data_IF_975308507761
#
_entry.id   IF_975308507761
#
_cell.length_a   1.000
_cell.length_b   1.000
_cell.length_c   1.000
_cell.angle_alpha   90.00
_cell.angle_beta   90.00
_cell.angle_gamma   90.00
#
_symmetry.space_group_name_H-M   'P 1'
#
loop_
_entity.id
_entity.type
_entity.pdbx_description
1 polymer ?
#
# COMPACT_ATOMS: atom_id res chain seq x y z
N UNK A 1 59.27 44.11 -37.16
CA UNK A 1 58.43 45.05 -37.97
C UNK A 1 56.99 43.80 -37.31
N UNK A 2 56.29 44.56 -36.82
CA UNK A 2 55.65 45.66 -36.06
C UNK A 2 55.35 45.67 -34.74
N UNK A 3 55.38 46.57 -33.85
CA UNK A 3 55.47 46.46 -32.45
C UNK A 3 53.91 47.06 -32.38
N UNK A 4 53.41 46.72 -31.59
CA UNK A 4 51.95 47.38 -30.80
C UNK A 4 51.91 46.74 -28.79
N UNK A 5 53.21 47.39 -27.98
CA UNK A 5 52.03 47.30 -27.22
C UNK A 5 51.18 48.71 -26.83
N UNK A 6 50.14 48.61 -25.88
CA UNK A 6 48.95 49.51 -25.17
C UNK A 6 48.15 48.75 -24.88
N UNK A 7 47.83 48.47 -23.20
CA UNK A 7 47.81 49.59 -22.30
C UNK A 7 46.51 48.96 -20.65
N UNK A 8 46.79 48.63 -20.16
CA UNK A 8 45.92 48.46 -18.72
C UNK A 8 45.06 49.19 -18.22
N UNK A 9 43.71 49.20 -17.85
CA UNK A 9 42.80 49.55 -17.79
C UNK A 9 41.91 48.69 -16.77
N UNK A 10 42.19 49.15 -15.07
CA UNK A 10 41.45 48.28 -13.92
C UNK A 10 40.03 48.71 -14.06
N UNK A 11 39.28 48.62 -14.07
CA UNK A 11 37.60 48.72 -13.30
C UNK A 11 37.27 47.60 -12.40
N UNK A 12 37.79 47.92 -11.29
CA UNK A 12 36.88 47.63 -9.82
C UNK A 12 35.64 47.53 -10.02
N UNK A 13 34.60 47.19 -9.37
CA UNK A 13 33.56 47.41 -8.74
C UNK A 13 31.95 46.75 -9.65
N UNK A 14 31.50 45.87 -8.98
CA UNK A 14 30.47 45.97 -7.70
C UNK A 14 30.23 44.72 -7.76
N UNK A 15 30.45 44.55 -6.53
CA UNK A 15 29.77 43.22 -6.11
C UNK A 15 28.03 42.81 -6.05
N UNK A 16 28.02 41.73 -6.41
CA UNK A 16 26.40 41.34 -6.50
C UNK A 16 26.19 40.42 -5.02
N UNK A 17 25.76 40.75 -4.12
CA UNK A 17 25.57 39.14 -3.17
C UNK A 17 24.40 38.78 -3.78
N UNK A 18 23.96 37.26 -3.71
CA UNK A 18 22.58 36.61 -3.82
C UNK A 18 22.54 35.94 -4.97
N UNK A 19 22.31 34.46 -5.12
CA UNK A 19 22.38 33.46 -6.01
C UNK A 19 22.85 32.33 -5.55
N UNK A 20 21.80 31.42 -4.46
CA UNK A 20 21.21 30.63 -4.35
C UNK A 20 22.41 29.15 -5.09
N UNK A 21 22.84 28.48 -3.47
CA UNK A 21 23.35 26.95 -3.53
C UNK A 21 22.10 26.30 -4.43
N UNK A 22 21.92 25.66 -5.47
CA UNK A 22 20.92 25.39 -6.26
C UNK A 22 21.82 23.40 -5.37
N UNK A 23 20.89 22.80 -4.48
CA UNK A 23 20.80 21.95 -3.64
C UNK A 23 20.45 20.73 -5.06
N UNK A 24 21.33 20.36 -5.63
CA UNK A 24 21.41 19.49 -6.56
C UNK A 24 20.00 18.38 -5.69
N UNK A 25 18.73 18.35 -6.00
CA UNK A 25 18.32 17.17 -5.79
C UNK A 25 18.33 16.14 -6.45
N UNK A 26 19.63 14.99 -6.07
CA UNK A 26 20.16 13.97 -6.63
C UNK A 26 18.67 13.41 -6.39
N UNK A 27 17.98 13.37 -7.73
CA UNK A 27 16.60 12.15 -7.81
C UNK A 27 17.39 10.73 -7.37
N UNK A 28 16.53 10.41 -6.38
CA UNK A 28 17.03 9.24 -5.93
C UNK A 28 16.08 8.04 -7.20
N UNK A 29 16.83 6.98 -7.41
CA UNK A 29 16.85 6.47 -8.41
C UNK A 29 15.55 6.17 -8.80
N UNK A 30 14.83 6.14 -9.89
CA UNK A 30 13.47 5.94 -9.90
C UNK A 30 13.01 4.45 -9.29
N UNK A 31 12.22 4.40 -8.01
CA UNK A 31 11.80 3.08 -7.90
C UNK A 31 10.91 2.33 -8.61
N UNK A 32 11.17 0.79 -8.68
CA UNK A 32 10.51 -0.14 -9.25
C UNK A 32 8.91 -0.58 -8.99
N UNK A 33 8.62 0.07 -8.22
CA UNK A 33 7.10 0.58 -7.59
C UNK A 33 6.69 1.55 -7.65
N UNK A 34 5.42 1.96 -7.72
CA UNK A 34 4.44 2.85 -7.11
C UNK A 34 4.53 3.59 -5.57
N UNK A 35 4.99 5.04 -5.21
CA UNK A 35 5.55 5.33 -3.90
C UNK A 35 4.13 6.09 -3.53
N UNK A 36 3.28 6.11 -2.53
CA UNK A 36 1.99 6.87 -2.25
C UNK A 36 2.28 8.07 -1.79
N UNK A 37 1.39 9.35 -2.05
CA UNK A 37 1.72 10.61 -1.37
C UNK A 37 1.11 10.34 -0.40
N UNK A 38 1.40 11.62 0.40
CA UNK A 38 0.31 11.65 1.25
C UNK A 38 -0.85 12.80 1.06
N UNK A 39 -2.41 12.44 1.24
CA UNK A 39 -3.43 13.22 0.83
C UNK A 39 -3.94 12.45 -0.15
N UNK A 40 -3.94 11.53 -0.38
CA UNK A 40 -4.82 10.12 -1.26
C UNK A 40 -5.90 10.29 -0.66
N UNK A 41 -7.02 10.10 -1.19
CA UNK A 41 -8.22 9.35 -0.86
C UNK A 41 -8.48 8.18 -0.85
N UNK A 42 -8.99 7.28 -0.34
CA UNK A 42 -9.22 5.66 -0.03
C UNK A 42 -10.40 5.41 -0.63
N UNK A 43 -10.87 4.35 -0.81
CA UNK A 43 -12.24 3.39 -1.06
C UNK A 43 -11.52 1.99 -0.59
N UNK A 44 -12.57 1.29 0.45
CA UNK A 44 -12.30 -0.09 1.06
C UNK A 44 -13.30 -0.92 1.01
N UNK A 45 -13.52 -2.28 -0.05
CA UNK A 45 -13.83 -2.82 -0.70
C UNK A 45 -13.62 -4.15 -0.78
N UNK A 46 -13.90 -5.20 0.13
CA UNK A 46 -13.64 -6.26 -0.16
C UNK A 46 -14.75 -7.44 -0.42
N UNK A 47 -16.49 -6.91 -0.30
CA UNK A 47 -17.15 -7.47 0.12
C UNK A 47 -17.94 -7.66 -1.28
N UNK A 48 -18.49 -8.60 -2.07
CA UNK A 48 -19.08 -8.59 -3.47
C UNK A 48 -18.08 -8.26 -4.43
N UNK A 49 -18.19 -9.30 -5.21
CA UNK A 49 -17.26 -8.61 -6.98
C UNK A 49 -17.16 -7.29 -7.32
N UNK A 50 -16.66 -6.55 -7.30
CA UNK A 50 -16.28 -5.28 -7.38
C UNK A 50 -16.61 -4.88 -9.27
N UNK A 51 -18.02 -4.21 -8.86
CA UNK A 51 -18.76 -3.59 -10.12
C UNK A 51 -18.69 -2.38 -10.43
N UNK A 52 -17.02 -2.32 -11.51
CA UNK A 52 -16.50 -0.73 -11.94
C UNK A 52 -17.14 0.13 -12.58
N UNK A 53 -18.47 -0.51 -13.14
CA UNK A 53 -19.76 0.42 -13.59
C UNK A 53 -20.55 1.01 -12.06
N UNK A 54 -20.90 0.61 -11.16
CA UNK A 54 -21.46 0.63 -10.19
C UNK A 54 -20.72 0.92 -8.56
N UNK A 55 -19.90 0.15 -8.30
CA UNK A 55 -18.91 0.11 -7.11
C UNK A 55 -18.07 1.29 -7.71
N UNK A 56 -17.56 2.06 -8.42
CA UNK A 56 -16.79 3.22 -8.92
C UNK A 56 -17.55 4.43 -8.56
N UNK A 57 -17.69 4.64 -7.27
CA UNK A 57 -17.70 5.55 -6.78
C UNK A 57 -17.07 6.36 -6.67
N UNK A 58 -16.68 7.83 -7.21
CA UNK A 58 -15.64 9.09 -6.97
C UNK A 58 -17.21 9.94 -5.66
N UNK A 59 -16.06 9.90 -4.70
CA UNK A 59 -16.93 10.45 -3.13
C UNK A 59 -18.27 10.26 -2.53
N UNK A 60 -18.27 8.75 -2.30
CA UNK A 60 -19.50 8.51 -1.32
C UNK A 60 -20.70 8.36 -1.90
N UNK A 61 -21.83 7.44 -2.41
CA UNK A 61 -22.86 7.16 -2.36
C UNK A 61 -23.14 5.93 -1.59
N UNK A 62 -23.27 5.90 -0.66
CA UNK A 62 -24.33 4.95 0.39
C UNK A 62 -25.54 5.42 0.25
N UNK A 63 -26.55 5.14 -0.68
CA UNK A 63 -28.17 5.05 -0.44
C UNK A 63 -27.98 3.92 0.41
N UNK A 64 -27.94 4.27 1.61
CA UNK A 64 -28.72 3.24 2.71
C UNK A 64 -28.82 4.47 4.01
N UNK A 65 -30.11 4.72 4.30
CA UNK A 65 -30.18 5.07 5.66
C UNK A 65 -30.12 4.45 7.05
N UNK A 66 -29.26 5.36 7.31
CA UNK A 66 -28.28 4.89 9.14
C UNK A 66 -27.14 4.95 9.15
N UNK A 67 -26.35 5.61 8.73
CA UNK A 67 -25.26 5.68 8.80
C UNK A 67 -24.99 7.37 9.61
N UNK A 68 -24.50 7.02 10.94
CA UNK A 68 -24.31 8.53 11.88
C UNK A 68 -23.29 9.48 11.31
N UNK A 69 -23.66 10.24 10.75
CA UNK A 69 -22.62 11.06 11.09
C UNK A 69 -22.08 11.95 12.30
N UNK A 70 -20.68 11.67 12.37
CA UNK A 70 -20.05 12.28 13.98
C UNK A 70 -20.64 13.78 13.62
N UNK A 71 -21.03 14.34 14.99
CA UNK A 71 -21.48 15.87 15.18
C UNK A 71 -20.42 16.44 14.64
N UNK A 72 -20.22 17.73 14.10
CA UNK A 72 -19.76 18.63 14.02
C UNK A 72 -18.85 19.44 12.87
N UNK A 73 -18.78 18.56 11.84
CA UNK A 73 -18.22 19.14 10.52
C UNK A 73 -18.91 19.58 9.68
N UNK A 74 -19.31 20.84 9.18
CA UNK A 74 -20.42 21.04 7.97
C UNK A 74 -19.43 20.33 6.33
N UNK A 75 -20.14 19.37 5.83
CA UNK A 75 -19.87 18.67 4.83
C UNK A 75 -18.72 19.14 3.80
N UNK A 76 -17.86 18.08 3.55
CA UNK A 76 -17.51 17.67 2.23
C UNK A 76 -18.59 17.87 1.17
N UNK A 77 -18.07 19.05 0.49
CA UNK A 77 -19.22 19.20 -0.87
C UNK A 77 -19.17 17.72 -1.90
N UNK A 78 -20.82 17.49 -1.89
CA UNK A 78 -20.89 16.42 -2.69
C UNK A 78 -21.17 16.78 -4.40
N UNK A 79 -19.49 16.93 -4.78
CA UNK A 79 -19.20 17.36 -6.19
C UNK A 79 -19.40 16.60 -7.19
N UNK A 80 -20.22 17.07 -7.68
CA UNK A 80 -20.47 16.64 -9.01
C UNK A 80 -19.78 16.48 -10.42
N UNK A 81 -18.50 17.03 -10.10
CA UNK A 81 -17.44 16.62 -10.86
C UNK A 81 -16.82 15.07 -10.74
N UNK A 82 -15.90 14.66 -11.79
CA UNK A 82 -15.43 13.63 -11.26
C UNK A 82 -13.94 14.30 -10.88
N UNK A 83 -13.80 13.95 -9.89
CA UNK A 83 -12.00 14.06 -9.07
C UNK A 83 -11.28 13.81 -10.33
N UNK A 84 -9.99 14.58 -9.80
CA UNK A 84 -8.82 14.93 -10.46
C UNK A 84 -8.24 13.27 -10.77
N UNK A 85 -7.27 13.07 -11.43
CA UNK A 85 -6.79 12.05 -11.62
C UNK A 85 -5.92 11.29 -10.75
N UNK A 86 -5.40 10.66 -10.37
CA UNK A 86 -4.07 9.98 -9.55
C UNK A 86 -4.71 10.48 -8.23
N UNK A 87 -5.76 11.05 -7.81
CA UNK A 87 -5.94 11.18 -6.15
C UNK A 87 -6.47 10.09 -5.38
N UNK A 88 -7.34 8.63 -6.37
CA UNK A 88 -7.93 7.83 -5.27
C UNK A 88 -6.99 6.41 -5.54
N UNK A 89 -7.19 6.01 -4.31
CA UNK A 89 -6.67 4.40 -3.52
C UNK A 89 -7.63 3.75 -3.69
N UNK A 90 -7.96 2.34 -4.30
CA UNK A 90 -8.78 1.63 -4.02
C UNK A 90 -8.31 0.08 -3.83
N UNK A 91 -8.84 -0.06 -2.52
CA UNK A 91 -8.66 -1.19 -1.86
C UNK A 91 -9.62 -2.19 -1.87
N UNK A 92 -9.01 -3.63 -2.81
CA UNK A 92 -10.06 -4.54 -3.65
C UNK A 92 -9.74 -5.89 -2.84
N UNK A 93 -10.42 -7.04 -3.10
CA UNK A 93 -10.18 -8.32 -2.86
C UNK A 93 -9.21 -8.61 -3.91
N UNK A 94 -8.08 -9.36 -3.86
CA UNK A 94 -7.15 -9.81 -4.77
C UNK A 94 -7.57 -10.55 -5.30
N UNK A 95 -8.60 -11.92 -4.62
CA UNK A 95 -8.94 -12.62 -5.39
C UNK A 95 -10.02 -12.91 -6.14
N UNK A 96 -10.93 -11.81 -5.79
CA UNK A 96 -12.32 -11.64 -5.99
C UNK A 96 -12.08 -10.48 -7.87
N UNK A 97 -11.30 -9.84 -7.65
CA UNK A 97 -11.05 -9.00 -8.16
C UNK A 97 -10.06 -9.62 -9.71
N UNK A 98 -10.81 -8.99 -11.25
CA UNK A 98 -10.35 -9.72 -12.02
C UNK A 98 -9.00 -8.28 -12.72
N UNK A 99 -8.34 -9.13 -14.07
CA UNK A 99 -7.71 -8.09 -14.36
C UNK A 99 -8.28 -6.95 -15.46
N UNK A 100 -9.66 -7.53 -15.48
CA UNK A 100 -10.01 -6.57 -16.32
C UNK A 100 -10.77 -5.06 -15.13
N UNK A 101 -11.65 -5.45 -14.15
CA UNK A 101 -11.27 -4.66 -13.11
C UNK A 101 -10.40 -4.03 -12.64
N UNK A 102 -9.15 -4.06 -12.68
CA UNK A 102 -7.75 -4.05 -12.04
C UNK A 102 -7.55 -2.47 -12.94
N UNK A 103 -7.52 -2.88 -14.69
CA UNK A 103 -7.49 -2.43 -15.49
C UNK A 103 -8.19 -1.41 -15.47
N UNK A 104 -9.43 -1.22 -15.64
CA UNK A 104 -10.65 -0.26 -15.29
C UNK A 104 -9.98 0.53 -14.57
N UNK A 105 -9.36 0.81 -13.01
CA UNK A 105 -9.12 1.51 -12.63
C UNK A 105 -7.82 2.41 -12.81
N UNK A 106 -7.09 1.60 -13.41
CA UNK A 106 -5.99 2.29 -14.07
C UNK A 106 -5.97 2.82 -14.90
N UNK A 107 -7.13 2.57 -15.97
CA UNK A 107 -7.33 3.74 -16.97
C UNK A 107 -7.66 5.03 -16.98
N UNK A 108 -8.31 4.86 -15.38
CA UNK A 108 -8.94 6.07 -15.02
C UNK A 108 -8.07 7.22 -14.10
N UNK A 109 -6.49 6.74 -14.18
CA UNK A 109 -5.70 7.23 -13.15
C UNK A 109 -5.77 6.98 -11.56
N UNK A 110 -6.23 5.94 -11.31
CA UNK A 110 -6.04 5.72 -10.33
C UNK A 110 -5.65 4.73 -9.57
N UNK A 111 -5.50 4.39 -8.32
CA UNK A 111 -3.98 3.16 -7.82
C UNK A 111 -5.12 1.95 -6.93
N UNK A 112 -5.26 0.95 -7.76
CA UNK A 112 -5.66 -0.23 -7.01
C UNK A 112 -4.78 -1.19 -6.37
N UNK A 113 -4.93 -1.32 -5.53
CA UNK A 113 -4.38 -2.05 -3.94
C UNK A 113 -5.00 -3.74 -3.82
N UNK A 114 -4.39 -4.42 -3.74
CA UNK A 114 -4.41 -6.05 -3.70
C UNK A 114 -5.05 -6.15 -1.99
N UNK A 115 -5.72 -6.54 -1.90
CA UNK A 115 -6.44 -7.13 -0.82
C UNK A 115 -6.12 -8.36 -0.72
N UNK A 116 -5.19 -9.26 0.48
CA UNK A 116 -5.12 -10.77 0.98
C UNK A 116 -4.97 -10.57 2.39
N UNK A 117 -5.02 -11.54 2.88
CA UNK A 117 -4.96 -12.15 4.41
C UNK A 117 -3.63 -12.67 4.45
N UNK A 118 -2.20 -12.05 5.19
CA UNK A 118 -1.13 -12.67 5.29
C UNK A 118 -0.71 -13.37 5.92
N UNK A 119 -1.48 -13.03 7.51
CA UNK A 119 -1.86 -13.86 8.73
C UNK A 119 -2.35 -14.51 9.25
N UNK A 120 -3.78 -14.88 8.20
CA UNK A 120 -4.44 -15.57 8.40
C UNK A 120 -4.69 -16.94 7.40
N UNK A 121 -5.06 -18.17 7.20
CA UNK A 121 -5.59 -18.96 6.36
C UNK A 121 -7.53 -19.02 6.52
N UNK A 122 -7.48 -18.50 5.42
CA UNK A 122 -8.90 -18.69 4.96
C UNK A 122 -9.76 -19.95 4.14
N UNK A 123 -10.87 -20.38 4.78
CA UNK A 123 -10.64 -22.01 4.34
C UNK A 123 -12.29 -21.73 3.03
N UNK A 124 -11.97 -20.30 2.56
CA UNK A 124 -12.62 -20.38 1.27
C UNK A 124 -11.95 -19.98 0.22
N UNK A 125 -10.77 -19.30 0.09
CA UNK A 125 -9.63 -19.36 -0.53
C UNK A 125 -9.60 -20.50 -2.21
N UNK A 126 -9.46 -20.52 -2.92
CA UNK A 126 -9.42 -20.92 -4.04
C UNK A 126 -7.49 -22.31 -3.64
N UNK A 127 -7.25 -21.48 -3.26
CA UNK A 127 -5.10 -21.77 -2.89
C UNK A 127 -5.09 -22.12 -1.32
N UNK A 128 -6.43 -22.59 -0.40
CA UNK A 128 -6.43 -23.45 0.87
C UNK A 128 -5.67 -24.39 1.10
N UNK A 129 -5.74 -25.09 -0.26
CA UNK A 129 -5.36 -26.93 -0.27
C UNK A 129 -3.67 -27.13 -0.26
N UNK A 130 -3.30 -25.76 -0.32
CA UNK A 130 -1.74 -25.43 -0.07
C UNK A 130 -1.20 -25.39 1.37
N UNK A 131 -1.77 -25.05 2.57
CA UNK A 131 -1.64 -24.74 3.35
C UNK A 131 -1.79 -26.41 4.08
N UNK A 132 -0.66 -26.51 5.00
CA UNK A 132 -0.53 -27.62 5.84
C UNK A 132 -1.12 -27.32 7.36
N UNK A 133 -1.38 -28.59 7.82
CA UNK A 133 -2.44 -28.36 9.16
C UNK A 133 -1.44 -27.62 10.17
N UNK A 134 -0.09 -28.08 9.56
CA UNK A 134 0.40 -27.13 11.07
C UNK A 134 0.92 -25.58 10.62
N UNK A 135 0.46 -25.07 9.14
CA UNK A 135 0.74 -23.61 9.14
C UNK A 135 -0.25 -22.51 9.99
N UNK A 136 -1.13 -22.91 10.17
CA UNK A 136 -2.70 -22.43 10.93
C UNK A 136 -3.06 -22.97 12.32
N UNK A 137 -3.23 -21.89 13.29
CA UNK A 137 -3.57 -22.46 14.14
C UNK A 137 -5.04 -22.33 14.94
N UNK A 138 -5.25 -21.54 16.11
CA UNK A 138 -6.56 -20.69 16.65
C UNK A 138 -7.40 -20.24 15.44
N UNK A 139 -8.88 -20.48 15.52
CA UNK A 139 -9.92 -19.40 14.87
C UNK A 139 -9.78 -17.62 15.37
N UNK A 140 -9.45 -17.26 14.04
CA UNK A 140 -9.82 -15.97 14.31
C UNK A 140 -10.91 -15.53 14.71
N UNK A 141 -11.32 -14.85 15.71
CA UNK A 141 -12.41 -14.09 16.64
C UNK A 141 -13.60 -13.66 15.66
N UNK A 142 -14.48 -13.84 15.35
CA UNK A 142 -15.52 -12.97 14.82
C UNK A 142 -15.62 -13.81 13.26
N UNK A 143 -14.71 -14.54 12.92
CA UNK A 143 -14.53 -14.77 11.44
C UNK A 143 -14.53 -16.14 11.35
N UNK A 144 -15.33 -16.46 10.39
CA UNK A 144 -15.94 -18.45 10.35
C UNK A 144 -15.16 -18.49 8.90
N UNK A 145 -14.63 -19.61 9.34
CA UNK A 145 -13.97 -20.46 8.68
C UNK A 145 -12.18 -19.60 8.62
N UNK A 146 -12.19 -18.91 9.58
CA UNK A 146 -10.59 -18.39 9.22
C UNK A 146 -9.91 -18.34 10.88
N UNK A 147 -8.57 -18.60 10.56
CA UNK A 147 -7.20 -19.12 11.19
C UNK A 147 -5.91 -18.42 11.42
N UNK A 148 -5.41 -18.26 12.46
CA UNK A 148 -4.45 -17.55 12.43
C UNK A 148 -3.58 -18.49 11.53
N UNK A 149 -2.35 -17.74 11.18
CA UNK A 149 -1.01 -18.75 10.50
C UNK A 149 0.04 -18.51 11.30
N UNK A 150 1.44 -19.26 11.48
CA UNK A 150 2.51 -19.51 11.86
C UNK A 150 3.19 -19.01 10.77
N UNK A 151 3.21 -17.20 11.18
CA UNK A 151 4.50 -16.63 9.94
C UNK A 151 5.36 -16.81 10.48
N UNK A 152 6.13 -17.72 10.99
CA UNK A 152 7.79 -18.32 11.00
C UNK A 152 7.70 -19.66 9.91
N UNK A 153 6.66 -19.98 9.30
CA UNK A 153 6.49 -21.55 8.50
C UNK A 153 6.97 -20.75 7.13
N UNK A 154 7.86 -21.67 6.60
CA UNK A 154 8.40 -21.70 5.20
C UNK A 154 7.51 -22.02 4.17
N UNK A 155 6.18 -22.71 4.28
CA UNK A 155 5.16 -22.71 3.47
C UNK A 155 4.37 -21.51 3.09
N UNK A 156 3.97 -20.87 4.56
CA UNK A 156 3.30 -19.73 4.48
C UNK A 156 3.81 -18.90 3.56
N UNK A 157 5.00 -18.69 3.49
CA UNK A 157 6.33 -17.60 2.86
C UNK A 157 5.73 -17.90 1.51
N UNK A 158 5.96 -19.29 0.95
CA UNK A 158 5.73 -19.64 -0.44
C UNK A 158 3.98 -18.92 -0.72
N UNK A 159 3.10 -19.85 0.04
CA UNK A 159 2.26 -19.24 -0.41
C UNK A 159 1.79 -17.56 -0.46
N UNK A 160 2.22 -17.04 0.30
CA UNK A 160 2.00 -15.98 0.28
C UNK A 160 2.53 -14.84 -1.10
N UNK A 161 4.01 -15.51 -1.35
CA UNK A 161 4.88 -14.97 -2.72
C UNK A 161 3.96 -15.47 -3.48
N UNK A 162 3.23 -16.08 -3.65
CA UNK A 162 2.33 -16.78 -4.71
C UNK A 162 0.82 -15.63 -4.88
N UNK A 163 0.44 -15.10 -3.57
CA UNK A 163 -0.41 -14.16 -3.67
C UNK A 163 -0.18 -13.06 -4.31
N UNK A 164 1.23 -12.18 -3.34
CA UNK A 164 1.82 -11.43 -4.41
C UNK A 164 1.98 -11.00 -5.69
N UNK A 165 2.20 -12.45 -6.16
CA UNK A 165 2.68 -12.29 -7.39
C UNK A 165 1.53 -12.60 -8.58
N UNK A 166 0.27 -13.04 -7.69
CA UNK A 166 -1.30 -12.76 -8.34
C UNK A 166 -1.70 -11.63 -8.23
N UNK A 167 -1.28 -10.93 -7.92
CA UNK A 167 -1.56 -9.26 -7.52
C UNK A 167 -0.69 -8.88 -8.75
N UNK A 168 0.98 -8.85 -8.65
CA UNK A 168 1.26 -8.42 -9.82
C UNK A 168 1.29 -8.45 -11.06
N UNK A 169 0.51 -9.94 -11.52
CA UNK A 169 0.01 -10.36 -12.57
C UNK A 169 -1.31 -9.58 -12.95
N UNK A 170 -2.00 -9.42 -11.96
CA UNK A 170 -3.59 -8.71 -12.02
C UNK A 170 -3.23 -7.09 -12.78
N UNK A 171 -1.97 -6.54 -12.53
CA UNK A 171 -1.96 -5.43 -12.13
C UNK A 171 -1.91 -4.42 -11.17
N UNK A 172 -2.12 -4.85 -9.99
CA UNK A 172 -2.22 -4.11 -8.90
C UNK A 172 -1.07 -3.31 -8.46
N UNK A 173 -1.10 -2.18 -8.48
CA UNK A 173 0.27 -1.12 -7.99
C UNK A 173 0.67 -1.26 -6.23
N UNK A 174 -0.31 -1.59 -5.44
CA UNK A 174 0.69 -2.49 -3.99
C UNK A 174 -0.37 -3.38 -3.33
N UNK A 175 -0.27 -4.01 -2.78
CA UNK A 175 -0.58 -4.84 -1.72
C UNK A 175 -1.49 -4.63 -0.56
N UNK A 176 -2.42 -4.72 0.31
CA UNK A 176 -3.00 -4.79 1.76
C UNK A 176 -2.97 -5.97 2.34
N UNK A 177 -2.04 -6.40 2.92
CA UNK A 177 -1.38 -7.90 3.54
C UNK A 177 -2.21 -7.50 4.72
N UNK A 178 -3.41 -8.52 5.51
CA UNK A 178 -4.17 -8.23 6.27
C UNK A 178 -3.53 -9.53 7.35
N UNK A 179 -3.84 -8.76 8.47
CA UNK A 179 -3.87 -9.92 9.71
C UNK A 179 -2.00 -10.32 10.31
N UNK A 180 -1.49 -9.22 10.58
CA UNK A 180 -0.07 -9.02 10.18
C UNK A 180 0.25 -8.79 11.78
N UNK A 181 -0.26 -9.11 12.78
CA UNK A 181 -0.08 -9.03 14.19
C UNK A 181 -0.80 -9.84 14.96
N UNK A 182 -0.54 -11.00 14.41
CA UNK A 182 -0.80 -12.53 15.61
C UNK A 182 0.23 -12.59 16.72
N UNK A 183 0.95 -11.93 16.63
CA UNK A 183 1.88 -12.02 18.42
C UNK A 183 1.56 -11.38 19.14
N UNK A 184 0.54 -10.22 18.89
CA UNK A 184 -0.76 -9.86 19.38
C UNK A 184 -2.33 -9.96 20.15
N UNK A 185 -2.07 -11.35 19.36
CA UNK A 185 -3.70 -12.02 19.59
C UNK A 185 -3.20 -13.87 20.04
N UNK A 186 -4.38 -14.33 20.13
CA UNK A 186 -4.54 -15.63 20.43
C UNK A 186 -4.71 -16.53 19.19
N UNK A 187 -3.28 -16.42 18.76
CA UNK A 187 -2.89 -17.46 17.18
C UNK A 187 -2.95 -18.77 17.58
N UNK A 188 -3.15 -19.17 18.80
CA UNK A 188 -2.83 -20.68 19.06
C UNK A 188 -1.30 -21.05 19.09
N UNK A 189 -0.10 -19.97 18.31
CA UNK A 189 0.96 -20.08 18.14
C UNK A 189 1.73 -19.21 19.51
N UNK A 190 2.70 -19.48 20.11
CA UNK A 190 4.13 -19.02 20.64
C UNK A 190 4.64 -17.98 19.68
N UNK A 191 4.41 -17.08 18.98
CA UNK A 191 4.73 -16.01 18.12
C UNK A 191 5.51 -15.29 19.12
N UNK A 192 6.40 -14.43 19.05
CA UNK A 192 6.75 -12.99 19.72
C UNK A 192 6.52 -12.28 18.44
N UNK A 193 6.88 -10.77 19.44
CA UNK A 193 6.98 -9.59 18.62
C UNK A 193 8.44 -9.71 17.53
N UNK A 194 9.27 -10.20 17.83
CA UNK A 194 10.82 -10.26 17.21
C UNK A 194 10.18 -11.56 15.56
N UNK A 195 9.44 -12.67 15.89
CA UNK A 195 8.98 -12.87 14.69
C UNK A 195 8.05 -12.51 13.42
N UNK A 196 6.89 -11.87 14.58
CA UNK A 196 5.90 -10.93 13.73
C UNK A 196 6.72 -9.69 13.15
N UNK A 197 7.73 -9.44 13.76
CA UNK A 197 8.71 -8.34 12.93
C UNK A 197 9.67 -8.87 11.67
N UNK A 198 10.42 -9.70 12.24
CA UNK A 198 10.95 -10.36 11.18
C UNK A 198 9.71 -10.73 9.65
N UNK A 199 8.83 -11.55 9.65
CA UNK A 199 7.44 -11.52 8.67
C UNK A 199 7.39 -10.12 8.21
N UNK A 200 6.64 -9.27 9.11
CA UNK A 200 6.79 -8.07 8.16
C UNK A 200 7.30 -7.54 7.45
N UNK A 201 8.77 -7.64 7.67
CA UNK A 201 9.72 -7.04 7.01
C UNK A 201 10.41 -8.11 5.96
N UNK A 202 10.06 -9.46 5.61
CA UNK A 202 9.78 -10.40 4.26
C UNK A 202 8.67 -9.77 3.76
N UNK A 203 7.73 -9.96 4.40
CA UNK A 203 7.00 -9.24 3.68
C UNK A 203 6.77 -7.90 2.73
N UNK A 204 7.24 -6.83 3.06
CA UNK A 204 7.88 -5.53 2.53
C UNK A 204 8.94 -5.71 1.76
N UNK A 205 9.89 -6.47 1.80
CA UNK A 205 11.01 -6.75 1.48
C UNK A 205 10.94 -7.30 0.00
N UNK A 206 9.40 -8.50 0.14
CA UNK A 206 9.22 -9.42 -1.30
C UNK A 206 8.13 -8.81 -1.84
N UNK A 207 7.50 -7.60 -0.95
CA UNK A 207 6.60 -6.94 -2.31
C UNK A 207 7.23 -5.73 -3.27
N UNK A 208 8.19 -5.51 -2.71
CA UNK A 208 9.10 -4.29 -3.28
C UNK A 208 9.86 -4.72 -4.35
N UNK A 209 10.79 -6.14 -3.64
CA UNK A 209 10.96 -7.01 -5.18
C UNK A 209 10.13 -7.72 -6.01
N UNK A 210 9.01 -7.39 -6.02
CA UNK A 210 8.04 -8.10 -6.78
C UNK A 210 7.33 -6.70 -8.03
N UNK A 211 8.29 -5.18 -7.09
CA UNK A 211 7.27 -3.77 -8.01
C UNK A 211 6.18 -3.55 -7.46
N UNK A 212 5.71 -3.95 -6.18
CA UNK A 212 4.35 -3.83 -5.35
C UNK A 212 5.00 -2.77 -3.83
N UNK A 213 3.91 -1.47 -3.93
CA UNK A 213 3.73 -0.70 -2.57
C UNK A 213 3.50 -2.33 -1.81
N UNK A 214 3.74 -1.64 -0.36
CA UNK A 214 3.17 -2.45 0.41
C UNK A 214 2.76 -1.37 1.54
N UNK A 215 1.46 -1.73 2.40
CA UNK A 215 0.75 -1.65 3.29
C UNK A 215 0.83 -2.48 4.94
N UNK A 216 1.44 -1.51 5.88
CA UNK A 216 1.30 -1.84 7.53
C UNK A 216 -0.17 -1.96 7.87
N UNK A 217 -0.89 -3.25 8.24
CA UNK A 217 -2.10 -2.85 8.39
C UNK A 217 -2.28 -3.36 9.98
N UNK A 218 -2.80 -2.43 10.73
CA UNK A 218 -3.07 -2.55 12.31
C UNK A 218 -1.52 -2.16 12.60
N UNK A 219 -1.57 -3.40 13.42
CA UNK A 219 0.33 -3.48 13.86
C UNK A 219 0.98 -2.30 14.73
N UNK A 220 0.11 -1.44 15.44
CA UNK A 220 0.27 -0.55 15.94
C UNK A 220 1.61 -0.25 17.22
N UNK A 221 1.69 -1.31 17.25
CA UNK A 221 2.95 -1.81 18.35
C UNK A 221 4.23 -1.75 17.86
N UNK A 222 4.63 -2.12 16.59
CA UNK A 222 5.95 -2.21 15.55
C UNK A 222 6.16 -1.17 14.54
N UNK A 223 5.24 0.10 14.80
CA UNK A 223 5.30 0.87 13.97
C UNK A 223 6.46 1.70 13.47
N UNK A 224 7.24 2.07 14.75
CA UNK A 224 8.36 2.79 15.14
C UNK A 224 9.82 2.05 14.28
N UNK A 225 9.81 0.23 14.11
CA UNK A 225 11.07 -0.49 13.66
C UNK A 225 10.48 -0.92 12.05
N UNK A 226 9.11 -0.46 11.68
CA UNK A 226 8.72 -0.76 10.22
C UNK A 226 8.19 0.36 9.47
N UNK A 227 8.64 1.42 9.67
CA UNK A 227 7.86 2.68 8.91
C UNK A 227 9.18 3.01 8.05
N UNK A 228 10.21 2.13 8.22
CA UNK A 228 11.27 2.45 6.47
C UNK A 228 10.86 1.27 6.05
N UNK A 229 10.35 0.67 6.29
CA UNK A 229 9.56 -0.77 5.34
C UNK A 229 8.86 -0.78 4.25
N UNK A 230 7.56 -0.55 5.15
CA UNK A 230 6.29 0.16 4.67
C UNK A 230 5.76 1.67 4.14
N UNK A 231 5.38 1.51 2.96
CA UNK A 231 5.00 2.43 1.55
C UNK A 231 3.62 3.33 2.40
N UNK A 232 2.82 2.56 3.04
CA UNK A 232 1.48 3.24 3.50
C UNK A 232 0.91 2.48 4.82
N UNK A 233 0.16 3.34 5.59
CA UNK A 233 -0.43 2.16 6.70
C UNK A 233 -2.13 2.36 6.67
N UNK A 234 -2.57 1.50 6.85
CA UNK A 234 -4.31 1.11 7.17
C UNK A 234 -4.61 0.43 8.44
N UNK A 235 -5.05 1.32 8.90
CA UNK A 235 -5.88 0.95 10.44
C UNK A 235 -7.59 1.00 10.59
N UNK A 236 -7.85 -0.18 11.33
CA UNK A 236 -9.55 -0.52 11.71
C UNK A 236 -9.74 0.34 13.48
#
# INVERSE_FOLDING_TARGET
MTVALWATAAALVAVSLQGQVTAQVVDAAATTWWRPRLGYKFQYQLKMAFDVKRDFIPGVQARQRGASTWPGRRGAEIGREPPPPAEWVYLIDGFEATNADVAVILSKGFFPICYFSAGSYEDWRPDKGLFQASDYGSKLSGWAGEFWLDVRSANVKVIMTARMKMCKAKGFVGIDPDNVDAFANPSGFPLTAADQLAYNKWLAATAHGLGLAVGLKNDVGQIQDLVGDFDYFVNE
#
